data_IF_064258029542
#
_entry.id   IF_064258029542
#
_cell.length_a   1.000
_cell.length_b   1.000
_cell.length_c   1.000
_cell.angle_alpha   90.00
_cell.angle_beta   90.00
_cell.angle_gamma   90.00
#
_symmetry.space_group_name_H-M   'P 1'
#
loop_
_entity.id
_entity.type
_entity.pdbx_description
1 polymer ?
#
# COMPACT_ATOMS: atom_id res chain seq x y z
N UNK A 1 9.48 -9.51 17.55
CA UNK A 1 8.97 -8.46 16.53
C UNK A 1 7.86 -7.81 17.14
N UNK A 2 8.17 -6.59 17.68
CA UNK A 2 6.54 -5.51 17.87
C UNK A 2 5.78 -5.62 17.09
N UNK A 3 4.64 -6.04 17.61
CA UNK A 3 3.45 -5.49 16.12
C UNK A 3 3.72 -4.33 15.30
N UNK A 4 3.35 -3.50 16.37
CA UNK A 4 3.48 -1.64 16.26
C UNK A 4 4.37 -1.60 15.11
N UNK A 5 6.04 -2.00 15.63
CA UNK A 5 7.18 -1.67 14.43
C UNK A 5 6.69 -2.27 13.84
N UNK A 6 6.66 -3.29 13.24
CA UNK A 6 6.79 -4.25 12.01
C UNK A 6 5.20 -3.40 11.13
N UNK A 7 4.29 -2.79 11.84
CA UNK A 7 3.25 -2.23 11.03
C UNK A 7 3.96 -0.65 10.76
N UNK A 8 4.69 0.02 11.46
CA UNK A 8 5.32 0.96 11.24
C UNK A 8 6.24 1.13 10.08
N UNK A 9 6.95 -0.11 9.93
CA UNK A 9 8.22 -0.45 8.76
C UNK A 9 7.36 -0.88 7.13
N UNK A 10 6.27 -1.65 7.45
CA UNK A 10 5.03 -1.65 6.08
C UNK A 10 4.74 -0.97 5.63
N UNK A 11 3.94 0.54 6.99
CA UNK A 11 3.65 1.83 6.27
C UNK A 11 4.71 2.46 5.26
N UNK A 12 6.04 2.41 6.02
CA UNK A 12 7.03 3.46 5.84
C UNK A 12 7.28 2.58 4.24
N UNK A 13 7.93 1.96 3.99
CA UNK A 13 7.92 0.81 3.15
C UNK A 13 7.04 0.70 1.68
N UNK A 14 5.73 0.76 1.93
CA UNK A 14 4.71 1.26 1.36
C UNK A 14 4.86 3.03 0.57
N UNK A 15 4.94 3.76 1.11
CA UNK A 15 5.17 5.06 0.80
C UNK A 15 6.35 5.39 0.51
N UNK A 16 7.34 4.87 0.69
CA UNK A 16 8.94 5.06 -0.39
C UNK A 16 8.46 4.51 -1.57
N UNK A 17 8.04 2.72 -2.04
CA UNK A 17 7.46 2.53 -3.03
C UNK A 17 6.42 3.06 -3.98
N UNK A 18 5.66 4.01 -3.06
CA UNK A 18 4.72 4.65 -3.37
C UNK A 18 5.75 6.67 -4.21
N UNK A 19 6.34 6.81 -3.35
CA UNK A 19 7.46 8.14 -3.98
C UNK A 19 7.73 7.49 -5.14
N UNK A 20 8.93 6.38 -5.00
CA UNK A 20 9.56 5.87 -6.11
C UNK A 20 8.34 5.49 -7.70
N UNK A 21 7.65 4.98 -7.24
CA UNK A 21 6.84 4.76 -8.22
C UNK A 21 5.80 5.75 -8.97
N UNK A 22 5.74 7.24 -7.94
CA UNK A 22 4.95 8.43 -8.48
C UNK A 22 5.03 8.95 -9.43
N UNK A 23 6.42 9.16 -9.91
CA UNK A 23 6.53 9.74 -11.23
C UNK A 23 5.88 9.14 -12.42
N UNK A 24 5.71 7.55 -12.43
CA UNK A 24 5.31 6.54 -13.20
C UNK A 24 4.06 5.87 -13.08
N UNK A 25 3.61 6.16 -12.03
CA UNK A 25 2.18 6.25 -11.38
C UNK A 25 1.40 7.81 -11.83
N UNK A 26 1.66 8.86 -11.24
CA UNK A 26 1.23 9.97 -12.32
C UNK A 26 1.34 10.04 -13.45
N UNK A 27 2.37 9.73 -14.26
CA UNK A 27 2.13 9.53 -15.87
C UNK A 27 1.34 8.54 -16.31
N UNK A 28 1.26 7.43 -15.68
CA UNK A 28 0.17 5.80 -16.32
C UNK A 28 -0.73 6.60 -15.78
N UNK A 29 -1.11 7.13 -14.93
CA UNK A 29 -2.81 7.68 -14.53
C UNK A 29 -3.78 8.82 -15.51
N UNK A 30 -2.50 9.84 -15.30
CA UNK A 30 -3.11 10.91 -15.93
C UNK A 30 -2.78 10.65 -17.99
N UNK A 31 -1.75 9.72 -18.40
CA UNK A 31 -1.50 9.74 -20.33
C UNK A 31 -1.72 8.58 -20.42
N UNK A 32 -1.72 7.16 -19.94
CA UNK A 32 -1.81 6.38 -20.27
C UNK A 32 -3.14 5.35 -19.99
N UNK A 33 -4.30 5.55 -20.80
CA UNK A 33 -5.77 4.96 -20.35
C UNK A 33 -5.63 3.52 -20.74
N UNK A 34 -4.26 2.80 -21.32
CA UNK A 34 -4.66 1.56 -21.51
C UNK A 34 -3.94 0.38 -20.07
N UNK A 35 -2.73 1.39 -19.73
CA UNK A 35 -2.01 0.98 -18.63
C UNK A 35 -2.44 1.47 -17.02
N UNK A 36 -3.43 2.22 -17.14
CA UNK A 36 -4.27 2.68 -15.88
C UNK A 36 -4.77 1.78 -14.86
N UNK A 37 -5.26 0.39 -16.02
CA UNK A 37 -6.42 -0.35 -15.17
C UNK A 37 -5.11 -1.41 -13.74
N UNK A 38 -3.78 -1.81 -14.74
CA UNK A 38 -2.50 -2.22 -13.84
C UNK A 38 -2.30 -1.83 -13.04
N UNK A 39 -2.30 -0.69 -13.11
CA UNK A 39 -1.23 0.48 -12.37
C UNK A 39 -2.33 0.74 -11.02
N UNK A 40 -3.68 0.90 -11.06
CA UNK A 40 -4.44 0.91 -10.50
C UNK A 40 -4.99 -0.50 -9.64
N UNK A 41 -5.06 -1.75 -10.34
CA UNK A 41 -4.94 -2.50 -9.24
C UNK A 41 -4.18 -2.90 -8.27
N UNK A 42 -2.48 -2.56 -8.97
CA UNK A 42 -1.43 -2.63 -7.92
C UNK A 42 -1.48 -1.57 -6.89
N UNK A 43 -1.97 -0.50 -6.82
CA UNK A 43 -2.61 0.69 -5.86
C UNK A 43 -3.12 0.35 -4.47
N UNK A 44 -4.07 -0.26 -5.35
CA UNK A 44 -5.84 -0.83 -4.96
C UNK A 44 -5.19 -2.03 -3.82
N UNK A 45 -4.56 -3.10 -4.34
CA UNK A 45 -4.16 -4.40 -3.55
C UNK A 45 -3.14 -4.08 -2.59
N UNK A 46 -2.25 -2.60 -2.78
CA UNK A 46 -1.35 -2.46 -1.73
C UNK A 46 -2.04 -1.53 -0.74
N UNK A 47 -2.71 -1.09 -0.81
CA UNK A 47 -3.81 -0.47 0.25
C UNK A 47 -4.56 -1.44 0.81
N UNK A 48 -4.99 -2.26 0.21
CA UNK A 48 -5.96 -3.09 0.86
C UNK A 48 -4.88 -4.61 2.05
N UNK A 49 -3.80 -4.39 1.56
CA UNK A 49 -2.57 -5.17 2.41
C UNK A 49 -2.42 -4.16 3.24
N UNK A 50 -2.10 -3.09 3.56
CA UNK A 50 -1.69 -2.22 4.42
C UNK A 50 -3.06 -2.01 5.28
N UNK A 51 -4.23 -2.25 4.74
CA UNK A 51 -5.66 -2.26 6.11
C UNK A 51 -5.69 -3.85 6.73
N UNK A 52 -5.49 -4.59 6.19
CA UNK A 52 -5.63 -5.66 6.43
C UNK A 52 -4.08 -5.98 7.75
N UNK A 53 -2.99 -5.68 7.51
CA UNK A 53 -2.15 -5.47 8.45
C UNK A 53 -2.40 -4.79 9.29
N UNK A 54 -2.68 -3.51 9.72
CA UNK A 54 -3.21 -2.51 10.77
C UNK A 54 -4.57 -3.13 11.19
N UNK A 55 -5.61 -3.49 10.16
CA UNK A 55 -7.08 -3.78 10.91
C UNK A 55 -6.61 -5.68 11.43
N UNK A 56 -5.69 -6.23 11.33
CA UNK A 56 -5.34 -7.51 11.87
C UNK A 56 -4.93 -7.77 13.42
N UNK A 57 -4.35 -6.17 13.76
CA UNK A 57 -3.76 -6.17 15.26
C UNK A 57 -5.11 -5.86 16.17
N UNK A 58 -6.55 -5.11 15.35
CA UNK A 58 -7.50 -4.81 16.10
C UNK A 58 -8.25 -5.52 16.60
N UNK A 59 -8.10 -7.05 16.18
CA UNK A 59 -8.63 -8.32 16.73
C UNK A 59 -7.84 -9.05 17.44
N UNK A 60 -6.47 -9.35 17.97
CA UNK A 60 -5.78 -9.68 19.00
C UNK A 60 -5.90 -8.65 20.19
N UNK A 61 -6.92 -8.41 20.99
CA UNK A 61 -6.76 -8.13 22.00
C UNK A 61 -8.08 -8.52 22.81
N UNK A 62 -8.84 -9.81 21.93
CA UNK A 62 -9.66 -10.53 22.73
C UNK A 62 -9.70 -11.57 22.72
N UNK A 63 -8.64 -12.38 22.96
CA UNK A 63 -8.54 -14.17 23.54
C UNK A 63 -7.33 -13.74 24.67
#
# INVERSE_FOLDING_TARGET
MNSKIAKGIALILFGILLCIGGADINKTLLSSWNDFPFSLVGIISGIAGLVMIFAKNKGEKDK
#
